data_IF_641242037268
#
_entry.id   IF_641242037268
#
_cell.length_a   1.000
_cell.length_b   1.000
_cell.length_c   1.000
_cell.angle_alpha   90.00
_cell.angle_beta   90.00
_cell.angle_gamma   90.00
#
_symmetry.space_group_name_H-M   'P 1'
#
loop_
_entity.id
_entity.type
_entity.pdbx_description
1 polymer ?
#
# COMPACT_ATOMS: atom_id res chain seq x y z
N UNK A 1 -22.55 -14.86 -11.54
CA UNK A 1 -22.02 -15.99 -11.25
C UNK A 1 -20.84 -15.49 -10.81
N UNK A 2 -20.30 -15.23 -9.60
CA UNK A 2 -18.84 -14.36 -9.65
C UNK A 2 -18.20 -16.02 -9.73
N UNK A 3 -16.97 -15.70 -10.68
CA UNK A 3 -15.87 -16.99 -10.84
C UNK A 3 -14.40 -16.47 -9.53
N UNK A 4 -14.98 -17.30 -8.91
CA UNK A 4 -14.01 -17.48 -7.64
C UNK A 4 -12.25 -17.33 -8.45
N UNK A 5 -11.99 -18.69 -9.60
CA UNK A 5 -11.13 -18.51 -10.26
C UNK A 5 -10.43 -17.40 -10.72
N UNK A 6 -11.60 -16.54 -11.48
CA UNK A 6 -10.00 -15.16 -12.09
C UNK A 6 -10.38 -14.60 -11.14
N UNK A 7 -10.47 -14.56 -10.29
CA UNK A 7 -10.69 -13.57 -8.86
C UNK A 7 -9.13 -13.70 -7.96
N UNK A 8 -9.26 -15.63 -7.81
CA UNK A 8 -7.46 -15.78 -7.79
C UNK A 8 -6.70 -15.66 -8.50
N UNK A 9 -6.63 -15.97 -9.71
CA UNK A 9 -5.29 -15.57 -10.94
C UNK A 9 -5.55 -14.01 -11.01
N UNK A 10 -6.16 -13.10 -10.87
CA UNK A 10 -5.84 -11.42 -10.88
C UNK A 10 -5.42 -11.50 -9.88
N UNK A 11 -5.45 -12.04 -8.51
CA UNK A 11 -4.53 -11.66 -7.03
C UNK A 11 -2.71 -12.23 -7.01
N UNK A 12 -3.42 -13.57 -7.82
CA UNK A 12 -1.54 -13.91 -8.22
C UNK A 12 -0.85 -13.05 -9.23
N UNK A 13 -1.56 -12.09 -10.16
CA UNK A 13 -0.88 -12.02 -11.37
C UNK A 13 -0.19 -10.46 -10.68
N UNK A 14 -1.46 -9.86 -9.69
CA UNK A 14 -1.10 -8.56 -9.29
C UNK A 14 0.16 -8.95 -7.96
N UNK A 15 0.48 -10.12 -7.33
CA UNK A 15 1.22 -10.20 -6.27
C UNK A 15 2.66 -10.22 -7.07
N UNK A 16 2.57 -11.14 -8.40
CA UNK A 16 4.09 -11.50 -9.47
C UNK A 16 4.13 -9.82 -9.56
N UNK A 17 3.34 -9.22 -10.38
CA UNK A 17 3.75 -7.59 -10.44
C UNK A 17 4.52 -6.91 -9.67
N UNK A 18 3.76 -7.30 -8.38
CA UNK A 18 4.50 -6.54 -7.16
C UNK A 18 6.03 -6.81 -6.82
N UNK A 19 5.97 -8.26 -6.69
CA UNK A 19 7.29 -8.61 -6.76
C UNK A 19 8.38 -8.27 -7.72
N UNK A 20 7.87 -8.10 -8.95
CA UNK A 20 8.65 -8.10 -9.71
C UNK A 20 9.28 -6.53 -9.36
N UNK A 21 8.58 -5.48 -9.49
CA UNK A 21 8.79 -3.99 -8.87
C UNK A 21 9.42 -3.95 -7.96
N UNK A 22 9.00 -4.64 -7.07
CA UNK A 22 10.09 -4.69 -5.35
C UNK A 22 11.32 -5.19 -5.68
N UNK A 23 11.75 -6.38 -6.55
CA UNK A 23 12.99 -7.27 -6.75
C UNK A 23 14.20 -6.68 -6.56
N UNK A 24 14.46 -5.33 -6.91
CA UNK A 24 15.67 -4.17 -7.02
C UNK A 24 15.88 -3.91 -5.14
N UNK A 25 14.65 -3.60 -4.93
CA UNK A 25 14.66 -2.88 -3.61
C UNK A 25 14.99 -3.96 -2.39
N UNK A 26 14.37 -4.95 -3.06
CA UNK A 26 14.33 -6.59 -1.89
C UNK A 26 16.07 -6.78 -2.23
N UNK A 27 16.00 -7.15 -3.19
CA UNK A 27 17.86 -7.12 -3.03
C UNK A 27 18.42 -6.16 -2.49
N UNK A 28 18.62 -5.20 -2.25
CA UNK A 28 19.53 -4.17 -1.60
C UNK A 28 19.29 -3.81 -0.10
N UNK A 29 17.61 -4.83 0.33
CA UNK A 29 17.61 -4.44 1.40
C UNK A 29 16.65 -6.11 1.98
N UNK A 30 17.75 -7.01 2.17
CA UNK A 30 17.40 -8.46 2.41
C UNK A 30 16.75 -8.84 3.36
N UNK A 31 17.16 -7.82 4.34
CA UNK A 31 16.29 -7.57 6.06
C UNK A 31 14.62 -7.46 5.85
N UNK A 32 14.07 -6.61 4.91
CA UNK A 32 13.09 -5.98 4.59
C UNK A 32 12.27 -6.90 3.98
N UNK A 33 11.18 -7.65 5.54
CA UNK A 33 10.14 -8.63 5.15
C UNK A 33 8.65 -7.21 4.49
N UNK A 34 8.01 -7.87 3.46
CA UNK A 34 6.99 -7.45 2.44
C UNK A 34 5.94 -8.47 2.68
N UNK A 35 4.75 -7.52 3.19
CA UNK A 35 3.52 -8.24 2.99
C UNK A 35 2.56 -7.61 1.95
N UNK A 36 1.56 -8.39 1.53
CA UNK A 36 0.34 -7.39 0.59
C UNK A 36 -0.83 -7.50 1.25
N UNK A 37 -1.37 -6.85 1.54
CA UNK A 37 -2.82 -6.56 2.59
C UNK A 37 -3.95 -6.37 1.14
N UNK A 38 -4.88 -7.03 1.60
CA UNK A 38 -6.03 -7.40 0.50
C UNK A 38 -7.16 -7.69 1.60
N UNK A 39 -8.44 -7.74 1.07
CA UNK A 39 -9.75 -7.35 1.51
C UNK A 39 -10.06 -6.68 2.06
N UNK A 40 -9.67 -5.12 1.87
CA UNK A 40 -10.49 -3.97 2.26
C UNK A 40 -10.37 -3.09 0.89
N UNK A 41 -11.52 -2.08 0.83
CA UNK A 41 -12.27 -1.51 -0.27
C UNK A 41 -10.96 -0.48 -0.13
N UNK A 42 -10.55 0.59 0.66
CA UNK A 42 -9.23 1.36 0.72
C UNK A 42 -8.11 0.60 1.57
N UNK A 43 -7.12 1.73 1.08
CA UNK A 43 -5.86 1.94 2.65
C UNK A 43 -6.55 2.34 4.03
N UNK A 44 -7.19 3.79 3.41
CA UNK A 44 -8.06 4.09 4.66
C UNK A 44 -9.11 3.02 5.88
N UNK A 45 -9.44 2.39 4.85
CA UNK A 45 -10.04 1.78 6.01
C UNK A 45 -9.73 0.23 6.17
N UNK A 46 -8.06 -0.35 6.08
CA UNK A 46 -7.71 -1.29 6.49
C UNK A 46 -7.11 -0.50 7.60
N UNK A 47 -6.39 1.25 7.20
CA UNK A 47 -6.16 1.99 8.56
C UNK A 47 -6.91 2.29 9.76
N UNK A 48 -8.12 2.39 9.49
CA UNK A 48 -8.92 2.24 10.32
C UNK A 48 -9.52 1.18 11.42
N UNK A 49 -9.28 0.18 10.75
CA UNK A 49 -9.75 -0.72 11.46
C UNK A 49 -8.56 -1.62 12.15
N UNK A 50 -6.78 -0.94 12.28
CA UNK A 50 -6.32 -1.61 12.41
C UNK A 50 -5.26 -0.24 12.73
N UNK A 51 -5.33 0.99 13.47
CA UNK A 51 -4.75 2.37 13.69
C UNK A 51 -3.22 1.98 14.60
N UNK A 52 -3.06 0.44 14.93
CA UNK A 52 -1.57 0.42 15.78
C UNK A 52 -0.80 -0.30 14.66
N UNK A 53 -1.08 -0.73 13.64
CA UNK A 53 -0.56 -2.00 12.45
C UNK A 53 0.71 -0.90 11.67
N UNK A 54 0.83 0.68 11.47
CA UNK A 54 1.79 1.43 10.89
C UNK A 54 2.06 2.55 11.88
N UNK A 55 3.49 2.46 12.11
CA UNK A 55 3.93 3.48 12.39
C UNK A 55 4.19 5.05 11.70
N UNK A 56 4.32 4.68 10.02
CA UNK A 56 4.41 5.59 9.26
C UNK A 56 4.22 4.61 7.91
N UNK A 57 3.12 6.06 7.14
CA UNK A 57 2.66 5.79 5.39
C UNK A 57 3.01 6.32 4.93
N UNK A 58 3.50 5.55 3.75
CA UNK A 58 3.95 6.50 2.43
C UNK A 58 3.41 6.66 1.43
N UNK A 59 3.16 7.82 0.84
CA UNK A 59 1.88 8.18 -0.11
C UNK A 59 2.70 8.91 -1.35
N UNK A 60 2.55 8.48 -2.40
CA UNK A 60 2.89 9.84 -3.72
C UNK A 60 2.14 10.85 -3.38
N UNK A 61 2.35 11.73 -3.90
CA UNK A 61 1.97 13.10 -3.73
C UNK A 61 0.48 13.33 -4.44
N UNK A 62 0.51 12.29 -5.41
CA UNK A 62 -0.53 12.72 -6.43
C UNK A 62 -1.96 11.73 -5.73
N UNK A 63 -1.57 10.97 -4.84
CA UNK A 63 -2.35 10.06 -4.16
C UNK A 63 -4.23 10.28 -4.13
N UNK A 64 -5.31 9.78 -4.79
CA UNK A 64 -6.48 10.42 -4.48
C UNK A 64 -7.33 9.72 -3.12
N UNK A 65 -6.61 8.93 -2.34
CA UNK A 65 -7.02 8.96 -1.16
C UNK A 65 -6.22 8.98 -0.09
N UNK A 66 -5.28 10.34 -0.69
CA UNK A 66 -4.62 11.28 0.73
C UNK A 66 -5.68 12.03 1.23
N UNK A 67 -6.88 12.66 0.98
CA UNK A 67 -7.40 13.10 1.95
C UNK A 67 -7.99 12.54 3.36
N UNK A 68 -8.81 11.20 2.61
CA UNK A 68 -8.94 10.06 3.60
C UNK A 68 -8.01 9.46 4.22
N UNK A 69 -6.77 9.24 4.07
CA UNK A 69 -6.40 9.02 4.79
C UNK A 69 -5.39 9.89 5.60
N UNK A 70 -5.75 10.93 5.45
CA UNK A 70 -4.80 11.87 6.26
C UNK A 70 -6.15 11.96 7.51
N UNK A 71 -7.41 11.92 7.48
CA UNK A 71 -8.76 11.79 8.44
C UNK A 71 -8.36 10.83 9.45
N UNK A 72 -7.86 9.52 9.00
CA UNK A 72 -7.41 8.44 9.58
C UNK A 72 -6.73 8.53 10.34
N UNK A 73 -5.39 9.18 9.71
CA UNK A 73 -3.95 9.09 10.34
C UNK A 73 -4.09 10.30 11.26
N UNK A 74 -4.81 11.33 11.42
CA UNK A 74 -5.41 12.46 12.47
C UNK A 74 -5.26 11.48 13.50
N UNK A 75 -6.09 10.41 13.91
CA UNK A 75 -6.21 10.07 15.30
C UNK A 75 -5.12 8.98 15.64
N UNK A 76 -4.24 8.36 14.52
CA UNK A 76 -3.50 6.86 15.09
C UNK A 76 -1.80 7.70 15.54
N UNK A 77 -1.38 8.61 15.48
CA UNK A 77 0.01 9.08 15.67
C UNK A 77 1.03 8.64 14.44
N UNK A 78 0.34 7.82 13.82
CA UNK A 78 1.19 7.52 12.25
C UNK A 78 1.47 8.66 11.88
N UNK A 79 3.00 8.83 11.23
CA UNK A 79 3.73 9.66 10.49
C UNK A 79 3.17 9.47 8.67
N UNK A 80 3.22 10.63 8.18
CA UNK A 80 2.61 9.96 6.76
C UNK A 80 3.92 10.94 6.21
N UNK A 81 4.43 10.21 5.30
CA UNK A 81 5.61 10.97 4.17
C UNK A 81 4.75 10.98 2.78
N UNK A 82 4.59 12.10 2.18
CA UNK A 82 4.18 11.97 0.66
C UNK A 82 5.22 11.86 -0.08
N UNK A 83 5.47 11.51 -1.06
CA UNK A 83 6.45 11.49 -2.13
C UNK A 83 6.01 12.31 -3.64
N UNK A 84 6.80 13.49 -3.69
CA UNK A 84 6.01 14.11 -5.00
C UNK A 84 7.50 13.31 -6.01
N UNK A 85 6.25 13.39 -7.52
CA UNK A 85 7.05 12.43 -8.47
C UNK A 85 7.96 13.56 -8.96
N UNK A 86 9.65 13.11 -8.78
CA UNK A 86 10.85 13.74 -9.29
C UNK A 86 10.14 13.82 -10.88
N UNK A 87 10.16 15.26 -11.11
CA UNK A 87 10.07 16.13 -12.74
C UNK A 87 11.26 15.88 -13.47
N UNK A 88 11.55 14.75 -13.77
CA UNK A 88 12.58 14.33 -14.89
C UNK A 88 12.56 15.95 -15.85
N UNK A 89 13.33 16.67 -15.53
CA UNK A 89 13.83 17.79 -16.72
C UNK A 89 14.24 17.32 -18.18
#
# INVERSE_FOLDING_TARGET
MYDASAVAERDRLSQAQLERRLARALKRCPDLDVQCVDGYDSAAEYLAAHPDSAQVVVLGADNPESAGLQTVLAGSGCAVLTCDRRHRL
#
